data_IF_122754197761
#
_entry.id   IF_122754197761
#
_cell.length_a   1.000
_cell.length_b   1.000
_cell.length_c   1.000
_cell.angle_alpha   90.00
_cell.angle_beta   90.00
_cell.angle_gamma   90.00
#
_symmetry.space_group_name_H-M   'P 1'
#
loop_
_entity.id
_entity.type
_entity.pdbx_description
1 polymer ?
#
# COMPACT_ATOMS: atom_id res chain seq x y z
N UNK A 1 21.58 -2.61 7.92
CA UNK A 1 20.32 -2.21 7.66
C UNK A 1 19.53 -3.04 7.61
N UNK A 2 17.89 -2.27 8.49
CA UNK A 2 16.73 -2.97 8.40
C UNK A 2 16.34 -2.38 7.14
N UNK A 3 15.23 -3.33 6.12
CA UNK A 3 14.41 -2.71 5.66
C UNK A 3 13.76 -3.46 5.42
N UNK A 4 12.22 -2.89 5.70
CA UNK A 4 10.94 -2.99 6.01
C UNK A 4 10.27 -2.76 4.82
N UNK A 5 9.33 -3.79 4.14
CA UNK A 5 8.47 -2.83 3.23
C UNK A 5 6.51 -2.92 4.27
N UNK A 6 6.16 -1.76 4.09
CA UNK A 6 4.95 -1.89 4.83
C UNK A 6 3.68 -1.49 3.09
N UNK A 7 2.32 -2.26 3.73
CA UNK A 7 1.43 -1.86 3.36
C UNK A 7 0.29 -1.16 3.91
N UNK A 8 -0.62 -0.40 3.13
CA UNK A 8 -1.71 0.19 3.83
C UNK A 8 -3.22 -0.11 2.68
N UNK A 9 -3.92 0.09 3.25
CA UNK A 9 -5.25 -0.25 2.42
C UNK A 9 -6.18 -0.31 3.41
N UNK A 10 -6.06 0.83 4.47
CA UNK A 10 -7.53 0.76 5.55
C UNK A 10 -8.99 1.71 5.00
N UNK A 11 -8.30 2.47 3.84
CA UNK A 11 -9.27 3.15 2.98
C UNK A 11 -9.55 3.61 1.52
N UNK A 12 -9.12 4.42 0.87
CA UNK A 12 -8.96 4.23 -0.58
C UNK A 12 -8.08 4.55 -1.07
N UNK A 13 -7.02 4.51 -0.67
CA UNK A 13 -5.26 4.45 -1.15
C UNK A 13 -4.62 3.11 -1.11
N UNK A 14 -4.60 2.52 -2.10
CA UNK A 14 -3.45 1.24 -1.96
C UNK A 14 -1.88 2.14 -1.86
N UNK A 15 -1.13 1.95 -1.00
CA UNK A 15 0.13 1.79 -0.77
C UNK A 15 1.14 0.92 -0.15
N UNK A 16 2.29 1.22 -0.62
CA UNK A 16 3.49 0.64 -0.61
C UNK A 16 4.84 1.18 -0.57
N UNK A 17 5.34 1.17 0.86
CA UNK A 17 6.49 1.89 1.19
C UNK A 17 7.68 0.92 1.12
N UNK A 18 9.15 1.53 1.35
CA UNK A 18 10.35 0.61 1.92
C UNK A 18 11.03 1.66 2.75
N UNK A 19 11.48 1.15 4.10
CA UNK A 19 11.79 2.25 4.96
C UNK A 19 12.72 1.24 5.30
N UNK A 20 14.41 2.27 5.09
CA UNK A 20 16.08 1.57 6.10
C UNK A 20 15.89 2.35 7.05
N UNK A 21 16.49 1.45 8.86
CA UNK A 21 16.29 1.82 9.82
C UNK A 21 15.77 3.06 10.27
N UNK A 22 14.02 2.56 10.08
CA UNK A 22 13.00 3.51 10.48
C UNK A 22 12.93 5.11 9.97
N UNK A 23 14.12 5.37 9.27
CA UNK A 23 14.21 6.74 9.25
C UNK A 23 14.48 7.38 7.65
N UNK A 24 14.71 6.47 6.56
CA UNK A 24 15.31 6.61 5.59
C UNK A 24 14.03 5.92 4.72
N UNK A 25 13.63 6.49 3.97
CA UNK A 25 12.55 6.21 3.27
C UNK A 25 13.31 6.18 1.43
N UNK A 26 13.14 4.84 1.17
CA UNK A 26 13.84 4.19 0.04
C UNK A 26 12.81 4.36 -1.23
N UNK A 27 11.62 4.12 -0.61
CA UNK A 27 10.56 4.41 -1.64
C UNK A 27 8.88 4.46 -1.18
N UNK A 28 8.19 5.59 -1.87
CA UNK A 28 6.95 5.42 -1.72
C UNK A 28 5.91 5.37 -2.45
N UNK A 29 5.06 4.18 -3.20
CA UNK A 29 3.89 4.40 -3.65
C UNK A 29 2.92 4.46 -3.47
N UNK A 30 1.92 5.08 -4.36
CA UNK A 30 0.49 5.42 -3.87
C UNK A 30 -0.73 5.14 -5.02
N UNK A 31 -1.22 4.66 -5.07
CA UNK A 31 -2.64 4.56 -5.97
C UNK A 31 -3.82 5.11 -5.30
N UNK A 32 -4.29 5.79 -5.86
CA UNK A 32 -5.90 6.60 -5.23
C UNK A 32 -7.01 6.03 -6.14
N UNK A 33 -8.19 5.85 -5.32
CA UNK A 33 -9.08 5.25 -5.98
C UNK A 33 -10.26 7.03 -5.99
N UNK A 34 -9.79 8.14 -5.94
CA UNK A 34 -10.58 9.43 -5.52
C UNK A 34 -11.38 9.48 -6.70
N UNK A 35 -10.97 9.40 -8.35
CA UNK A 35 -11.64 9.02 -9.27
C UNK A 35 -12.75 7.82 -9.12
N UNK A 36 -12.65 7.21 -8.55
CA UNK A 36 -13.87 5.44 -8.78
C UNK A 36 -14.65 6.25 -7.82
N UNK A 37 -14.59 6.75 -6.38
CA UNK A 37 -15.13 7.24 -5.60
C UNK A 37 -15.94 8.83 -5.95
N UNK A 38 -15.41 9.46 -6.71
CA UNK A 38 -16.25 10.52 -6.86
C UNK A 38 -17.74 10.80 -7.16
N UNK A 39 -17.89 9.28 -7.93
CA UNK A 39 -19.28 9.42 -8.42
C UNK A 39 -20.30 8.99 -7.39
N UNK A 40 -19.77 8.43 -6.18
CA UNK A 40 -20.80 8.07 -5.27
C UNK A 40 -20.69 9.19 -4.33
N UNK A 41 -20.43 9.72 -4.41
CA UNK A 41 -20.35 11.29 -3.23
C UNK A 41 -19.50 11.17 -1.88
N UNK A 42 -18.40 9.74 -1.95
CA UNK A 42 -18.19 9.21 -0.85
C UNK A 42 -17.27 7.89 -0.85
N UNK A 43 -17.05 7.07 0.01
CA UNK A 43 -15.96 5.98 -0.59
C UNK A 43 -17.55 4.72 -0.41
N UNK A 44 -16.98 3.84 -1.01
CA UNK A 44 -17.77 2.62 -1.27
C UNK A 44 -16.93 1.75 -0.74
N UNK A 45 -17.22 0.86 0.14
CA UNK A 45 -16.32 0.00 0.83
C UNK A 45 -16.02 -1.37 -0.24
N UNK A 46 -17.18 -1.74 -0.86
CA UNK A 46 -17.17 -2.98 -1.51
C UNK A 46 -15.98 -2.42 -2.97
N UNK A 47 -16.12 -1.60 -3.51
CA UNK A 47 -15.40 -0.52 -4.63
C UNK A 47 -14.00 -0.43 -4.00
N UNK A 48 -13.67 -0.40 -3.00
CA UNK A 48 -12.55 0.33 -2.52
C UNK A 48 -11.40 -1.22 -2.30
N UNK A 49 -12.16 -2.24 -1.94
CA UNK A 49 -11.81 -3.40 -1.29
C UNK A 49 -11.48 -4.19 -2.94
N UNK A 50 -11.90 -3.92 -3.78
CA UNK A 50 -11.77 -4.56 -5.08
C UNK A 50 -10.50 -3.73 -5.77
N UNK A 51 -10.24 -2.78 -5.83
CA UNK A 51 -9.53 -2.05 -6.11
C UNK A 51 -7.79 -2.32 -5.24
N UNK A 52 -8.20 -2.33 -4.36
CA UNK A 52 -6.86 -2.59 -3.37
C UNK A 52 -6.16 -4.10 -3.85
N UNK A 53 -7.23 -5.07 -4.12
CA UNK A 53 -6.61 -6.36 -4.78
C UNK A 53 -5.93 -6.24 -6.13
N UNK A 54 -6.53 -5.47 -6.98
CA UNK A 54 -6.49 -4.61 -8.26
C UNK A 54 -5.18 -4.17 -8.35
N UNK A 55 -4.88 -3.57 -7.64
CA UNK A 55 -3.57 -2.63 -7.64
C UNK A 55 -1.98 -2.97 -6.60
N UNK A 56 -2.64 -3.88 -5.66
CA UNK A 56 -1.68 -4.42 -5.01
C UNK A 56 -0.53 -5.07 -5.41
N UNK A 57 -0.21 -5.73 -6.20
CA UNK A 57 0.80 -5.87 -7.56
C UNK A 57 1.51 -4.89 -8.16
N UNK A 58 0.83 -3.96 -8.54
CA UNK A 58 0.93 -2.54 -9.37
C UNK A 58 1.97 -1.85 -8.23
N UNK A 59 1.65 -1.68 -6.97
CA UNK A 59 2.10 -0.62 -6.23
C UNK A 59 3.15 -1.22 -5.75
N UNK A 60 3.39 -2.62 -5.46
CA UNK A 60 4.70 -3.22 -5.03
C UNK A 60 5.55 -3.30 -6.03
N UNK A 61 5.49 -3.62 -7.26
CA UNK A 61 6.44 -3.95 -8.05
C UNK A 61 7.32 -2.02 -8.60
N UNK A 62 6.05 -1.14 -8.17
CA UNK A 62 6.43 -0.02 -8.34
C UNK A 62 7.37 0.52 -6.83
N UNK A 63 7.15 0.23 -5.87
CA UNK A 63 7.90 0.22 -4.67
C UNK A 63 9.32 -0.23 -4.64
N UNK A 64 9.53 -1.30 -5.10
CA UNK A 64 10.32 -2.50 -5.42
C UNK A 64 11.71 -1.39 -6.32
N UNK A 65 11.01 -1.18 -7.58
CA UNK A 65 12.03 -0.88 -8.41
C UNK A 65 12.38 0.38 -8.40
N UNK A 66 11.69 1.34 -7.21
CA UNK A 66 12.04 2.85 -7.17
C UNK A 66 13.23 2.68 -5.84
N UNK A 67 12.95 1.71 -5.49
CA UNK A 67 13.76 1.78 -3.92
C UNK A 67 15.37 0.87 -4.38
N UNK A 68 15.06 -0.08 -5.78
CA UNK A 68 16.21 -0.55 -6.39
C UNK A 68 16.40 -1.78 -4.79
N UNK A 69 15.73 -2.32 -4.67
CA UNK A 69 15.22 -3.46 -3.64
C UNK A 69 14.91 -4.71 -4.35
N UNK A 70 15.42 -5.94 -4.35
CA UNK A 70 15.31 -7.20 -4.44
C UNK A 70 14.34 -8.08 -3.23
N UNK A 71 13.06 -8.44 -3.20
CA UNK A 71 12.41 -8.61 -2.08
C UNK A 71 13.42 -9.76 -1.30
N UNK A 72 13.97 -10.43 -1.54
CA UNK A 72 14.96 -11.15 -0.24
C UNK A 72 15.79 -10.18 0.25
N UNK A 73 15.97 -9.25 0.27
CA UNK A 73 16.84 -8.16 0.85
C UNK A 73 15.78 -7.01 1.87
N UNK A 74 14.95 -7.73 2.33
CA UNK A 74 13.79 -6.98 3.06
C UNK A 74 13.43 -8.06 4.55
N UNK A 75 14.23 -7.81 5.84
CA UNK A 75 14.13 -7.98 6.33
C UNK A 75 12.67 -8.69 7.08
N UNK A 76 11.84 -7.24 7.27
CA UNK A 76 10.28 -7.25 7.48
C UNK A 76 9.30 -7.21 6.96
N UNK A 77 7.96 -7.51 6.47
CA UNK A 77 6.66 -7.11 6.26
C UNK A 77 5.85 -6.52 7.34
N UNK A 78 5.63 -4.97 7.44
CA UNK A 78 4.79 -4.24 7.93
C UNK A 78 3.14 -4.02 7.31
N UNK A 79 2.27 -4.28 7.72
CA UNK A 79 0.70 -4.21 7.44
C UNK A 79 -0.21 -3.48 8.24
N UNK A 80 -0.95 -2.68 8.02
CA UNK A 80 -2.00 -1.91 8.67
C UNK A 80 -3.38 -2.75 8.87
N UNK A 81 -3.62 -3.54 9.96
CA UNK A 81 -4.76 -4.57 10.45
C UNK A 81 -5.81 -3.64 10.61
N UNK A 82 -5.70 -2.49 10.93
CA UNK A 82 -6.88 -1.72 11.55
C UNK A 82 -6.31 -0.44 12.29
N UNK A 83 -7.52 0.62 12.88
CA UNK A 83 -8.66 0.43 12.55
C UNK A 83 -9.10 1.00 10.60
N UNK A 84 -9.98 0.58 10.29
CA UNK A 84 -10.44 0.97 8.38
C UNK A 84 -11.35 0.39 8.31
N UNK A 85 -11.54 0.44 6.91
CA UNK A 85 -12.71 -0.53 6.06
C UNK A 85 -12.17 -2.22 6.36
N UNK A 86 -13.39 -2.75 6.59
CA UNK A 86 -12.71 -4.16 7.27
C UNK A 86 -12.84 -5.38 5.84
N UNK A 87 -13.22 -5.33 4.86
CA UNK A 87 -12.67 -5.80 3.25
C UNK A 87 -11.77 -5.34 2.64
N UNK A 88 -11.20 -4.26 3.08
CA UNK A 88 -9.92 -3.04 2.58
C UNK A 88 -8.46 -3.89 3.38
N UNK A 89 -8.92 -4.05 4.61
CA UNK A 89 -7.76 -4.77 5.66
C UNK A 89 -7.49 -5.95 5.94
N UNK A 90 -6.16 -6.48 5.94
CA UNK A 90 -5.90 -8.15 6.36
C UNK A 90 -6.71 -8.96 7.66
#
# INVERSE_FOLDING_TARGET
MTKIISFESSADETSVAIVEDGHIVLSNSVATQINSHQRFGGIVPEVASRHHIEWITRVLNDALNTAHVEPKALDAVAVTYGPGLVGSLL
#
